data_IF_659595268704
#
_entry.id   IF_659595268704
#
_cell.length_a   1.000
_cell.length_b   1.000
_cell.length_c   1.000
_cell.angle_alpha   90.00
_cell.angle_beta   90.00
_cell.angle_gamma   90.00
#
_symmetry.space_group_name_H-M   'P 1'
#
loop_
_entity.id
_entity.type
_entity.pdbx_description
1 polymer ?
#
# COMPACT_ATOMS: atom_id res chain seq x y z
N UNK A 1 -2.89 -7.29 -7.10
CA UNK A 1 -3.26 -5.81 -5.94
C UNK A 1 -4.66 -4.85 -7.00
N UNK A 2 -5.49 -4.67 -7.21
CA UNK A 2 -6.55 -4.48 -7.81
C UNK A 2 -7.22 -2.95 -6.60
N UNK A 3 -6.70 -3.06 -5.74
CA UNK A 3 -7.11 -1.70 -4.33
C UNK A 3 -6.13 -0.74 -4.21
N UNK A 4 -4.63 -1.37 -4.14
CA UNK A 4 -3.65 -0.03 -4.44
C UNK A 4 -3.62 0.68 -6.19
N UNK A 5 -4.13 -0.13 -7.70
CA UNK A 5 -3.66 0.36 -8.84
C UNK A 5 -2.52 -0.12 -8.76
N UNK A 6 -2.09 -1.14 -8.24
CA UNK A 6 -0.36 -1.49 -8.34
C UNK A 6 -0.64 -2.96 -9.74
N UNK A 7 0.10 -2.70 -10.84
CA UNK A 7 0.54 -3.55 -11.92
C UNK A 7 0.98 -5.13 -11.54
N UNK A 8 1.25 -5.85 -12.04
CA UNK A 8 1.81 -7.20 -11.59
C UNK A 8 2.96 -7.33 -11.31
N UNK A 9 3.88 -6.14 -12.02
CA UNK A 9 5.35 -6.20 -12.32
C UNK A 9 5.69 -5.20 -10.96
N UNK A 10 4.84 -4.32 -10.96
CA UNK A 10 5.32 -3.46 -9.37
C UNK A 10 4.82 -4.20 -8.29
N UNK A 11 3.85 -4.93 -8.34
CA UNK A 11 3.73 -5.99 -7.35
C UNK A 11 4.90 -6.72 -7.33
N UNK A 12 5.24 -7.18 -8.38
CA UNK A 12 6.42 -8.19 -8.58
C UNK A 12 7.77 -7.77 -7.70
N UNK A 13 8.15 -6.33 -7.83
CA UNK A 13 9.26 -5.65 -7.28
C UNK A 13 8.88 -5.10 -5.98
N UNK A 14 7.59 -5.31 -5.70
CA UNK A 14 7.46 -4.28 -3.58
C UNK A 14 7.76 -5.64 -2.92
N UNK A 15 7.55 -7.05 -3.87
CA UNK A 15 7.69 -8.14 -2.97
C UNK A 15 8.49 -8.84 -2.90
N UNK A 16 9.75 -7.76 -4.19
CA UNK A 16 10.81 -9.14 -4.46
C UNK A 16 10.63 -10.81 -4.63
N UNK A 17 9.74 -10.68 -5.31
CA UNK A 17 9.46 -11.94 -6.39
C UNK A 17 9.53 -12.00 -7.32
N UNK A 18 10.02 -13.26 -7.63
CA UNK A 18 9.65 -13.69 -9.21
C UNK A 18 8.13 -13.96 -9.57
N UNK A 19 7.64 -13.41 -10.59
CA UNK A 19 6.32 -13.28 -11.26
C UNK A 19 5.62 -14.92 -11.32
N UNK A 20 6.36 -15.89 -11.31
CA UNK A 20 6.57 -17.46 -10.89
C UNK A 20 5.64 -17.29 -9.58
N UNK A 21 6.43 -16.87 -8.75
CA UNK A 21 5.54 -16.85 -7.05
C UNK A 21 4.25 -15.99 -6.66
N UNK A 22 3.72 -14.98 -7.58
CA UNK A 22 2.70 -14.67 -7.49
C UNK A 22 1.80 -15.68 -7.88
N UNK A 23 1.78 -16.05 -9.45
CA UNK A 23 0.85 -17.37 -10.06
C UNK A 23 1.00 -18.50 -9.02
N UNK A 24 1.96 -18.94 -8.16
CA UNK A 24 2.36 -20.35 -7.42
C UNK A 24 1.28 -20.26 -6.35
N UNK A 25 0.91 -18.95 -6.00
CA UNK A 25 0.21 -18.60 -4.42
C UNK A 25 1.63 -18.92 -3.36
N UNK A 26 2.61 -19.00 -3.66
CA UNK A 26 3.63 -19.14 -2.35
C UNK A 26 3.86 -17.62 -1.94
N UNK A 27 3.44 -16.60 -2.34
CA UNK A 27 3.52 -15.32 -1.62
C UNK A 27 2.77 -15.03 -0.37
N UNK A 28 1.49 -15.87 -0.11
CA UNK A 28 0.09 -16.33 0.63
C UNK A 28 1.28 -16.60 2.10
N UNK A 29 1.74 -17.24 1.89
CA UNK A 29 3.17 -17.63 2.98
C UNK A 29 3.94 -16.78 3.58
N UNK A 30 3.83 -15.61 2.55
CA UNK A 30 4.77 -14.49 3.38
C UNK A 30 4.56 -13.30 4.50
N UNK A 31 4.80 -13.25 5.67
CA UNK A 31 4.74 -12.43 6.70
C UNK A 31 4.76 -11.39 5.96
N UNK A 32 5.42 -10.84 4.94
CA UNK A 32 5.78 -9.16 4.57
C UNK A 32 4.51 -9.10 3.36
N UNK A 33 3.72 -10.27 3.15
CA UNK A 33 2.50 -9.80 2.40
C UNK A 33 1.21 -9.82 3.18
N UNK A 34 1.14 -10.60 4.49
CA UNK A 34 0.10 -10.65 5.56
C UNK A 34 0.20 -8.72 5.81
N UNK A 35 1.50 -8.43 6.52
CA UNK A 35 1.50 -6.97 6.77
C UNK A 35 1.04 -5.85 5.94
N UNK A 36 0.92 -6.09 4.67
CA UNK A 36 0.90 -4.96 3.63
C UNK A 36 -0.71 -5.28 3.38
N UNK A 37 -1.19 -6.60 3.16
CA UNK A 37 -2.68 -6.70 2.86
C UNK A 37 -3.36 -6.07 4.25
N UNK A 38 -2.60 -6.39 5.50
CA UNK A 38 -3.65 -5.90 6.89
C UNK A 38 -3.14 -4.10 6.74
N UNK A 39 -2.25 -3.48 6.33
CA UNK A 39 -1.86 -2.07 6.33
C UNK A 39 -2.71 -1.64 5.31
N UNK A 40 -2.86 -1.84 4.57
CA UNK A 40 -3.95 -1.43 3.01
C UNK A 40 -5.50 -1.39 3.06
N UNK A 41 -5.92 -3.06 3.68
CA UNK A 41 -6.89 -2.87 3.93
C UNK A 41 -7.46 -2.26 4.61
N UNK A 42 -6.78 -1.71 6.36
CA UNK A 42 -6.90 -0.66 6.89
C UNK A 42 -6.95 0.73 6.56
N UNK A 43 -6.10 0.98 5.76
CA UNK A 43 -5.53 2.24 5.11
C UNK A 43 -7.14 2.49 3.94
N UNK A 44 -7.61 1.09 3.42
CA UNK A 44 -8.97 1.33 2.26
C UNK A 44 -10.30 1.57 3.39
N UNK A 45 -9.93 0.89 4.36
CA UNK A 45 -10.97 1.16 5.12
C UNK A 45 -11.56 2.46 6.08
N UNK A 46 -10.33 3.18 6.38
CA UNK A 46 -10.00 4.33 6.53
C UNK A 46 -10.45 5.97 6.06
N UNK A 47 -9.54 5.44 4.67
CA UNK A 47 -9.91 6.81 3.53
C UNK A 47 -10.33 6.42 2.35
N UNK A 48 -10.94 5.16 2.03
CA UNK A 48 -11.28 4.15 0.97
C UNK A 48 -10.34 3.82 0.18
N UNK A 49 -10.56 3.17 -0.68
CA UNK A 49 -10.01 2.37 -1.55
C UNK A 49 -9.27 3.30 -3.17
N UNK A 50 -10.61 4.22 -3.99
CA UNK A 50 -10.56 5.16 -4.15
C UNK A 50 -9.50 6.20 -4.11
N UNK A 51 -9.20 6.70 -2.93
CA UNK A 51 -8.33 7.42 -2.54
C UNK A 51 -6.81 7.44 -2.21
N UNK A 52 -7.21 5.69 -1.64
CA UNK A 52 -5.77 4.85 -1.38
C UNK A 52 -5.18 5.17 -2.63
N UNK A 53 -5.71 4.37 -3.98
CA UNK A 53 -5.17 4.46 -5.08
C UNK A 53 -4.57 5.66 -5.78
N UNK A 54 -5.14 6.61 -5.87
CA UNK A 54 -4.61 8.06 -6.12
C UNK A 54 -3.14 8.56 -5.37
N UNK A 55 -3.07 8.22 -3.80
CA UNK A 55 -2.68 8.89 -2.96
C UNK A 55 -1.36 8.07 -3.14
N UNK A 56 -0.85 6.61 -3.16
CA UNK A 56 -0.15 5.80 -3.75
C UNK A 56 0.72 6.11 -4.71
N UNK A 57 0.17 6.51 -5.69
CA UNK A 57 0.96 7.20 -6.93
C UNK A 57 0.84 8.53 -6.51
N UNK A 58 0.38 9.21 -5.97
CA UNK A 58 0.92 10.83 -5.84
C UNK A 58 2.34 11.25 -4.78
N UNK A 59 3.10 12.01 -5.39
CA UNK A 59 3.65 12.72 -4.67
C UNK A 59 3.67 13.01 -2.81
N UNK A 60 3.39 12.70 -2.31
CA UNK A 60 3.63 13.50 -0.45
C UNK A 60 4.64 14.11 -0.19
N UNK A 61 4.99 14.59 0.83
CA UNK A 61 6.03 15.19 1.53
C UNK A 61 7.27 14.49 1.99
N UNK A 62 6.56 13.39 2.08
CA UNK A 62 7.86 12.02 2.37
C UNK A 62 8.52 11.44 0.83
N UNK A 63 7.56 11.73 -0.07
CA UNK A 63 8.17 11.16 -1.64
C UNK A 63 7.13 10.76 -2.08
N UNK A 64 7.03 9.74 -3.06
CA UNK A 64 5.57 8.89 -3.55
C UNK A 64 5.61 7.26 -2.42
N UNK A 65 4.56 7.24 -2.29
CA UNK A 65 4.60 5.75 -1.16
C UNK A 65 4.63 4.68 -1.90
N UNK A 66 4.52 4.89 -3.05
CA UNK A 66 4.52 3.60 -3.86
C UNK A 66 6.35 3.53 -4.26
N UNK A 67 7.45 4.26 -4.30
CA UNK A 67 8.92 4.42 -4.00
C UNK A 67 9.54 3.94 -2.83
N UNK A 68 8.77 3.58 -1.75
CA UNK A 68 8.62 3.37 -0.33
C UNK A 68 8.61 1.64 -0.46
N UNK A 69 7.44 1.58 -1.26
CA UNK A 69 6.84 -0.17 -1.25
C UNK A 69 8.06 -0.67 -2.71
N UNK A 70 8.34 -0.23 -3.42
CA UNK A 70 9.54 -0.66 -4.68
C UNK A 70 11.01 -0.64 -3.79
N UNK A 71 11.00 0.10 -2.28
CA UNK A 71 12.72 -0.01 -1.74
C UNK A 71 12.08 -0.97 -0.85
N UNK A 72 11.16 -1.41 -0.68
CA UNK A 72 10.91 -2.64 0.17
C UNK A 72 10.85 -2.03 1.36
N UNK A 73 10.20 -0.76 1.65
CA UNK A 73 10.17 -0.27 2.98
C UNK A 73 9.17 -0.11 3.32
N UNK A 74 8.41 -0.90 4.27
CA UNK A 74 7.38 -1.18 4.60
C UNK A 74 6.66 -0.23 5.77
N UNK A 75 8.18 0.06 6.62
CA UNK A 75 8.35 0.61 7.73
C UNK A 75 7.57 2.58 7.41
N UNK A 76 8.44 3.07 6.21
CA UNK A 76 8.40 4.15 5.74
C UNK A 76 7.16 4.34 4.88
N UNK A 77 6.18 3.32 4.53
CA UNK A 77 5.02 3.27 4.45
C UNK A 77 3.78 2.97 5.13
N UNK A 78 4.37 2.40 6.16
CA UNK A 78 3.74 2.64 7.37
C UNK A 78 2.88 4.03 7.98
N UNK A 79 4.25 4.81 7.45
CA UNK A 79 4.01 6.11 8.72
C UNK A 79 3.71 6.98 7.65
N UNK A 80 3.48 7.30 6.27
CA UNK A 80 3.06 7.45 5.59
C UNK A 80 1.31 7.16 5.27
N UNK A 81 1.45 6.18 5.52
CA UNK A 81 -0.32 6.01 6.03
C UNK A 81 -0.50 6.44 7.11
N UNK A 82 0.16 6.17 8.55
CA UNK A 82 -0.29 7.15 9.16
C UNK A 82 -0.59 8.86 9.32
N UNK A 83 0.14 9.39 8.43
CA UNK A 83 0.16 10.34 7.99
C UNK A 83 -0.79 10.88 6.63
N UNK A 84 -1.36 10.21 5.87
CA UNK A 84 -2.43 10.26 5.60
C UNK A 84 -3.91 10.03 6.27
N UNK A 85 -3.56 8.94 7.11
CA UNK A 85 -5.23 8.86 7.94
C UNK A 85 -4.74 10.07 8.78
N UNK A 86 -3.62 10.71 9.64
CA UNK A 86 -4.10 11.94 10.21
C UNK A 86 -4.10 13.13 9.45
N UNK A 87 -4.21 13.42 8.63
CA UNK A 87 -4.36 14.27 7.18
C UNK A 87 -5.75 14.14 6.52
N UNK A 88 -5.87 13.03 6.00
CA UNK A 88 -7.01 12.43 5.39
C UNK A 88 -8.22 12.26 6.24
N UNK A 89 -8.31 12.34 8.00
CA UNK A 89 -9.42 12.37 8.71
C UNK A 89 -10.20 13.35 8.98
N UNK A 90 -9.47 14.84 8.30
CA UNK A 90 -10.58 15.81 8.43
C UNK A 90 -11.88 15.75 7.41
N UNK A 91 -11.66 14.81 7.01
CA UNK A 91 -13.10 14.35 5.89
C UNK A 91 -13.59 13.53 6.52
N UNK A 92 -14.55 13.84 7.44
CA UNK A 92 -16.14 12.99 8.10
C UNK A 92 -15.62 12.03 9.29
N UNK A 93 -15.80 13.44 10.76
CA UNK A 93 -16.13 12.79 11.74
C UNK A 93 -17.01 14.38 12.41
N UNK A 94 -17.85 14.12 12.02
CA UNK A 94 -19.06 15.42 12.64
C UNK A 94 -20.53 14.97 11.56
N UNK A 95 -21.34 14.30 12.75
CA UNK A 95 -22.74 14.36 12.31
C UNK A 95 -23.33 12.97 13.02
#
# INVERSE_FOLDING_TARGET
MERLGLDDDELCAVLDVDPISVITGELDHRPELGILLTLTGEAAERVGDGVLRRWVRRTGPSGRPLDHLLARDFAAFEDDLEVLAARGFVLRGGG
#
